data_IF_121106925773
#
_entry.id   IF_121106925773
#
_cell.length_a   1.000
_cell.length_b   1.000
_cell.length_c   1.000
_cell.angle_alpha   90.00
_cell.angle_beta   90.00
_cell.angle_gamma   90.00
#
_symmetry.space_group_name_H-M   'P 1'
#
loop_
_entity.id
_entity.type
_entity.pdbx_description
1 polymer ?
#
# COMPACT_ATOMS: atom_id res chain seq x y z
N UNK A 1 24.16 -7.98 -14.28
CA UNK A 1 22.97 -6.84 -14.26
C UNK A 1 22.41 -7.58 -13.46
N UNK A 2 22.80 -7.23 -11.83
CA UNK A 2 21.99 -8.35 -11.02
C UNK A 2 21.29 -6.34 -10.72
N UNK A 3 19.47 -7.00 -10.81
CA UNK A 3 18.58 -6.49 -10.33
C UNK A 3 18.05 -5.31 -9.83
N UNK A 4 18.86 -4.22 -10.71
CA UNK A 4 18.83 -2.74 -10.22
C UNK A 4 17.18 -2.09 -10.30
N UNK A 5 16.68 -2.74 -11.05
CA UNK A 5 14.90 -2.44 -11.26
C UNK A 5 14.39 -2.65 -9.89
N UNK A 6 14.51 -4.00 -9.17
CA UNK A 6 14.13 -4.15 -8.05
C UNK A 6 14.73 -3.22 -6.80
N UNK A 7 16.46 -2.64 -6.81
CA UNK A 7 16.46 -1.95 -5.92
C UNK A 7 15.60 -1.14 -5.77
N UNK A 8 15.38 -0.45 -7.23
CA UNK A 8 14.98 1.09 -7.59
C UNK A 8 13.24 0.92 -6.96
N UNK A 9 12.82 0.15 -6.98
CA UNK A 9 10.90 -0.24 -6.98
C UNK A 9 11.03 -0.10 -4.81
N UNK A 10 12.03 -1.16 -4.56
CA UNK A 10 11.64 -1.21 -3.14
C UNK A 10 12.37 0.53 -2.52
N UNK A 11 13.38 0.76 -2.75
CA UNK A 11 13.74 1.96 -2.28
C UNK A 11 12.41 3.10 -2.75
N UNK A 12 12.14 3.42 -3.96
CA UNK A 12 10.94 4.24 -4.41
C UNK A 12 9.87 3.37 -3.43
N UNK A 13 9.48 2.12 -3.26
CA UNK A 13 8.04 2.23 -2.26
C UNK A 13 8.37 2.60 -0.82
N UNK A 14 9.96 2.69 -0.22
CA UNK A 14 10.09 3.03 1.08
C UNK A 14 9.95 4.57 1.09
N UNK A 15 10.02 5.25 0.33
CA UNK A 15 9.92 6.82 0.14
C UNK A 15 8.35 7.54 -0.03
N UNK A 16 7.89 6.84 -1.00
CA UNK A 16 6.42 7.05 -0.73
C UNK A 16 5.59 6.80 0.77
N UNK A 17 5.83 5.60 1.28
CA UNK A 17 5.51 4.98 1.77
C UNK A 17 4.40 5.62 3.33
N UNK A 18 4.99 7.09 3.18
CA UNK A 18 4.61 7.72 4.41
C UNK A 18 3.45 8.42 3.81
N UNK A 19 3.38 8.92 2.32
CA UNK A 19 2.19 9.34 1.73
C UNK A 19 0.90 8.38 1.84
N UNK A 20 1.63 7.17 1.37
CA UNK A 20 0.57 6.18 1.32
C UNK A 20 0.03 6.04 2.62
N UNK A 21 0.70 5.98 3.92
CA UNK A 21 0.04 5.73 4.72
C UNK A 21 -0.76 7.18 5.77
N UNK A 22 -0.09 7.93 5.30
CA UNK A 22 -1.16 9.33 5.24
C UNK A 22 -2.47 9.07 4.39
N UNK A 23 -2.63 8.90 3.49
CA UNK A 23 -3.74 8.70 2.18
C UNK A 23 -4.80 7.60 3.11
N UNK A 24 -4.24 6.61 3.55
CA UNK A 24 -5.19 4.89 4.14
C UNK A 24 -5.96 5.69 5.66
N UNK A 25 -4.83 6.33 6.72
CA UNK A 25 -5.51 7.61 7.70
C UNK A 25 -6.28 8.01 7.13
N UNK A 26 -5.99 8.83 6.47
CA UNK A 26 -6.73 9.92 6.25
C UNK A 26 -8.55 8.99 5.70
N UNK A 27 -8.33 8.04 4.73
CA UNK A 27 -9.67 7.44 4.39
C UNK A 27 -10.38 7.07 5.93
N UNK A 28 -9.63 6.11 6.74
CA UNK A 28 -9.99 5.39 8.17
C UNK A 28 -10.48 6.56 8.97
N UNK A 29 -10.09 7.70 9.20
CA UNK A 29 -10.68 9.04 10.02
C UNK A 29 -11.85 10.07 9.09
N UNK A 30 -12.07 9.54 7.90
CA UNK A 30 -12.90 10.37 7.44
C UNK A 30 -14.43 9.69 6.66
N UNK A 31 -14.34 8.12 6.58
CA UNK A 31 -15.52 7.49 5.86
C UNK A 31 -15.68 6.26 7.21
N UNK A 32 -16.57 5.95 7.01
CA UNK A 32 -16.98 4.47 7.71
C UNK A 32 -17.11 3.37 7.03
N UNK A 33 -16.07 2.93 7.11
CA UNK A 33 -15.62 1.55 5.64
C UNK A 33 -15.40 0.30 6.14
N UNK A 34 -16.30 -0.99 6.36
CA UNK A 34 -15.83 -2.23 6.67
C UNK A 34 -14.36 -2.53 7.10
N UNK A 35 -13.52 -2.89 7.60
CA UNK A 35 -12.21 -3.29 8.35
C UNK A 35 -11.52 -4.15 7.45
N UNK A 36 -12.45 -5.08 6.23
CA UNK A 36 -11.69 -6.57 5.54
C UNK A 36 -11.61 -5.55 4.11
N UNK A 37 -11.93 -4.05 3.80
CA UNK A 37 -11.49 -3.66 2.47
C UNK A 37 -10.47 -2.76 2.74
N UNK A 38 -9.74 -2.23 3.95
CA UNK A 38 -8.78 -1.34 3.94
C UNK A 38 -7.32 -2.11 3.36
N UNK A 39 -7.18 -2.92 3.01
CA UNK A 39 -6.39 -3.64 2.53
C UNK A 39 -5.98 -3.10 1.11
N UNK A 40 -7.85 -3.30 0.07
CA UNK A 40 -7.68 -2.50 -1.31
C UNK A 40 -7.39 -1.46 -1.55
N UNK A 41 -7.98 -0.97 -0.19
CA UNK A 41 -7.94 0.63 -0.19
C UNK A 41 -6.44 0.96 -0.57
N UNK A 42 -5.88 0.73 0.77
CA UNK A 42 -4.23 0.66 1.02
C UNK A 42 -3.48 0.56 -0.70
N UNK A 43 -4.36 -0.94 -1.49
CA UNK A 43 -3.46 -0.83 -2.74
C UNK A 43 -4.18 0.28 -3.85
N UNK A 44 -5.09 0.42 -3.84
CA UNK A 44 -6.11 1.75 -4.65
C UNK A 44 -4.97 2.74 -4.13
N UNK A 45 -4.60 3.45 -3.09
CA UNK A 45 -3.74 4.79 -2.63
C UNK A 45 -2.80 4.14 -2.97
N UNK A 46 -1.69 3.37 -2.62
CA UNK A 46 -0.68 2.96 -3.16
C UNK A 46 -0.21 3.40 -5.08
N UNK A 47 -1.33 2.67 -5.71
CA UNK A 47 -1.28 2.86 -6.80
C UNK A 47 -0.87 4.10 -7.78
N UNK A 48 -2.44 4.90 -7.15
CA UNK A 48 -2.97 5.99 -7.33
C UNK A 48 -1.49 7.43 -6.85
N UNK A 49 -0.80 6.73 -5.86
CA UNK A 49 0.35 7.96 -5.24
C UNK A 49 1.36 7.47 -6.15
N UNK A 50 1.69 6.32 -6.51
CA UNK A 50 2.86 5.81 -7.60
C UNK A 50 2.90 6.29 -8.77
N UNK A 51 1.56 5.92 -8.80
CA UNK A 51 1.14 6.99 -10.60
C UNK A 51 1.56 8.20 -10.56
N UNK A 52 0.93 9.04 -9.38
CA UNK A 52 1.30 10.52 -9.86
C UNK A 52 2.16 11.20 -9.09
N UNK A 53 3.51 10.02 -8.63
CA UNK A 53 4.46 10.27 -8.48
C UNK A 53 5.73 10.52 -9.43
N UNK A 54 5.04 10.66 -10.77
CA UNK A 54 5.69 10.62 -12.52
C UNK A 54 6.82 12.37 -12.03
N UNK A 55 6.59 13.11 -11.65
CA UNK A 55 7.64 14.69 -11.72
C UNK A 55 8.55 14.34 -10.79
N UNK A 56 8.88 13.68 -10.01
CA UNK A 56 10.01 13.42 -8.79
C UNK A 56 10.78 12.40 -9.05
N UNK A 57 10.56 11.24 -10.16
CA UNK A 57 10.77 10.02 -10.44
C UNK A 57 10.99 9.42 -11.91
N UNK A 58 12.48 9.62 -12.26
CA UNK A 58 12.19 9.01 -13.51
C UNK A 58 12.16 7.24 -13.62
N UNK A 59 11.03 6.61 -13.05
CA UNK A 59 10.77 5.22 -13.11
C UNK A 59 9.92 4.84 -14.13
N UNK A 60 9.49 3.51 -14.54
CA UNK A 60 8.40 3.36 -15.65
C UNK A 60 7.33 3.43 -14.87
N UNK A 61 6.37 3.37 -15.58
CA UNK A 61 4.58 3.29 -14.95
C UNK A 61 4.84 2.07 -14.41
N UNK A 62 4.54 1.11 -14.90
CA UNK A 62 4.58 -0.54 -14.20
C UNK A 62 5.52 -0.45 -13.15
N UNK A 63 6.84 0.03 -12.63
CA UNK A 63 7.75 -0.22 -11.73
C UNK A 63 7.41 1.03 -10.50
N UNK A 64 6.74 2.13 -10.66
CA UNK A 64 6.19 2.98 -9.76
C UNK A 64 5.00 2.09 -9.08
N UNK A 65 4.13 1.42 -9.94
CA UNK A 65 2.73 1.18 -9.97
C UNK A 65 3.46 -0.13 -8.89
N UNK A 66 4.45 -1.01 -8.92
CA UNK A 66 4.39 -1.80 -8.33
C UNK A 66 5.06 -1.21 -6.81
N UNK A 67 6.47 -0.36 -6.91
CA UNK A 67 6.12 0.34 -5.51
C UNK A 67 4.87 1.08 -4.85
N UNK A 68 4.41 1.42 -5.56
CA UNK A 68 3.03 1.80 -4.90
C UNK A 68 2.39 0.82 -4.42
N UNK A 69 2.03 -0.13 -4.78
CA UNK A 69 1.38 -1.51 -4.59
C UNK A 69 1.83 -2.10 -3.62
N UNK A 70 3.15 -2.16 -2.91
CA UNK A 70 3.82 -2.80 -2.16
C UNK A 70 3.81 -1.57 -1.02
N UNK A 71 4.19 -0.28 -1.31
CA UNK A 71 3.97 0.51 -0.09
C UNK A 71 2.19 0.64 0.04
N UNK A 72 1.14 0.24 -0.34
CA UNK A 72 -0.27 0.27 -0.22
C UNK A 72 -0.47 -1.15 0.64
N UNK A 73 -0.27 -2.03 0.60
CA UNK A 73 -0.42 -3.32 1.07
C UNK A 73 0.35 -3.19 2.72
N UNK A 74 1.45 -2.51 2.84
CA UNK A 74 2.48 -3.02 3.63
C UNK A 74 2.00 -1.73 4.82
N UNK A 75 1.28 -0.39 4.12
CA UNK A 75 0.66 0.63 4.83
C UNK A 75 -0.61 -0.13 5.36
N UNK A 76 -1.11 -1.03 5.21
CA UNK A 76 -2.61 -1.84 5.79
C UNK A 76 -2.49 -2.82 6.78
N UNK A 77 -0.91 -2.54 6.75
CA UNK A 77 -0.82 -4.17 8.14
C UNK A 77 -1.31 -5.76 7.20
N UNK A 78 -1.75 -5.46 5.76
CA UNK A 78 -1.85 -6.38 5.97
C UNK A 78 -1.63 -8.38 5.65
N UNK A 79 -0.34 -8.24 6.61
CA UNK A 79 0.37 -9.09 6.49
C UNK A 79 -0.03 -9.61 7.89
N UNK A 80 -0.24 -8.80 9.45
CA UNK A 80 -1.42 -8.77 10.43
C UNK A 80 -2.62 -9.42 9.96
N UNK A 81 -3.39 -8.95 9.42
CA UNK A 81 -4.47 -9.36 8.83
C UNK A 81 -4.81 -10.66 8.36
N UNK A 82 -3.74 -10.89 7.45
CA UNK A 82 -3.56 -12.40 6.59
C UNK A 82 -3.46 -13.51 7.91
N UNK A 83 -2.37 -13.13 8.80
CA UNK A 83 -1.83 -14.19 9.87
C UNK A 83 -2.67 -13.99 10.89
N UNK A 84 -3.44 -12.97 11.39
CA UNK A 84 -4.58 -12.77 12.55
C UNK A 84 -5.90 -14.03 12.43
N UNK A 85 -5.42 -15.05 13.15
CA UNK A 85 -6.61 -16.03 13.44
C UNK A 85 -7.61 -15.65 13.78
N UNK A 86 -8.73 -15.50 12.97
CA UNK A 86 -10.32 -14.59 13.59
C UNK A 86 -10.48 -16.28 14.75
N UNK A 87 -10.39 -15.94 15.72
CA UNK A 87 -10.91 -17.13 16.25
C UNK A 87 -12.75 -17.01 16.60
N UNK A 88 -13.53 -17.41 15.51
CA UNK A 88 -14.54 -16.98 15.40
C UNK A 88 -15.41 -17.61 16.75
N UNK A 89 -15.65 -16.98 17.93
CA UNK A 89 -16.58 -16.70 18.56
C UNK A 89 -17.93 -16.83 17.46
N UNK A 90 -18.49 -17.92 17.33
CA UNK A 90 -19.79 -17.88 16.67
C UNK A 90 -20.62 -17.96 17.75
N UNK A 91 -21.17 -16.71 18.02
CA UNK A 91 -22.04 -16.60 19.11
C UNK A 91 -23.10 -17.80 18.62
N UNK A 92 -23.76 -18.56 19.29
CA UNK A 92 -25.00 -19.68 19.70
C UNK A 92 -26.32 -19.88 18.80
#
# INVERSE_FOLDING_TARGET
MDNQNLTNVLAFASVIAVFVLAGVQFVKTTVNVPKNIFPLIGLVIGLLVGAAAYPFMELELVLRLWAGGLAGLSATGLFELAFSKREGSSKE
#
